data_IF_820264854881
#
_entry.id   IF_820264854881
#
_cell.length_a   1.000
_cell.length_b   1.000
_cell.length_c   1.000
_cell.angle_alpha   90.00
_cell.angle_beta   90.00
_cell.angle_gamma   90.00
#
_symmetry.space_group_name_H-M   'P 1'
#
loop_
_entity.id
_entity.type
_entity.pdbx_description
1 polymer ?
#
# COMPACT_ATOMS: atom_id res chain seq x y z
N UNK A 1 8.91 -0.49 -29.30
CA UNK A 1 9.03 -0.93 -27.52
C UNK A 1 9.94 -2.29 -28.15
N UNK A 2 10.90 -2.66 -28.29
CA UNK A 2 11.40 -4.54 -28.53
C UNK A 2 12.21 -4.59 -27.53
N UNK A 3 11.73 -4.54 -26.29
CA UNK A 3 12.55 -4.90 -25.13
C UNK A 3 12.51 -6.29 -25.02
N UNK A 4 11.21 -6.98 -25.44
CA UNK A 4 11.12 -8.22 -24.58
C UNK A 4 10.05 -8.68 -23.55
N UNK A 5 9.88 -7.50 -22.87
CA UNK A 5 9.14 -7.59 -21.76
C UNK A 5 7.31 -8.52 -21.93
N UNK A 6 7.95 -9.13 -21.01
CA UNK A 6 6.06 -9.87 -21.13
C UNK A 6 4.87 -9.04 -19.89
N UNK A 7 4.13 -9.79 -19.98
CA UNK A 7 3.00 -8.71 -19.93
C UNK A 7 3.11 -8.95 -18.20
N UNK A 8 3.48 -9.97 -17.88
CA UNK A 8 4.19 -10.52 -16.07
C UNK A 8 4.90 -9.58 -15.72
N UNK A 9 6.10 -9.11 -16.52
CA UNK A 9 7.28 -8.07 -15.87
C UNK A 9 6.52 -6.95 -15.65
N UNK A 10 5.49 -6.17 -16.34
CA UNK A 10 5.03 -5.18 -16.34
C UNK A 10 4.07 -5.08 -14.83
N UNK A 11 3.43 -6.37 -15.01
CA UNK A 11 2.49 -5.93 -13.71
C UNK A 11 3.28 -6.06 -12.48
N UNK A 12 4.63 -6.82 -12.32
CA UNK A 12 4.98 -6.50 -10.95
C UNK A 12 5.30 -5.07 -10.56
N UNK A 13 5.88 -4.43 -11.81
CA UNK A 13 6.16 -3.00 -11.57
C UNK A 13 4.20 -1.67 -11.06
N UNK A 14 3.35 -2.91 -10.94
CA UNK A 14 2.49 -1.89 -11.25
C UNK A 14 1.55 -2.91 -10.16
N UNK A 15 1.27 -1.48 -8.72
CA UNK A 15 0.23 -2.38 -7.86
C UNK A 15 -0.45 -0.87 -7.45
N UNK A 16 -2.21 -1.81 -7.00
CA UNK A 16 -3.18 -0.65 -6.70
C UNK A 16 -3.51 -1.01 -5.40
N UNK A 17 -4.28 -0.39 -4.61
CA UNK A 17 -4.87 -0.29 -4.00
C UNK A 17 -5.91 0.22 -3.48
N UNK A 18 -7.24 -0.60 -3.16
CA UNK A 18 -8.63 0.18 -3.17
C UNK A 18 -9.10 -0.26 -1.59
N UNK A 19 -10.33 -0.06 -1.02
CA UNK A 19 -11.31 -0.10 0.08
C UNK A 19 -11.84 -1.53 -0.30
N UNK A 20 -11.61 -1.80 -1.46
CA UNK A 20 -12.25 -3.73 -1.59
C UNK A 20 -11.21 -4.14 -1.16
N UNK A 21 -9.98 -4.46 -1.12
CA UNK A 21 -9.23 -5.15 -1.35
C UNK A 21 -9.46 -5.49 0.69
N UNK A 22 -9.69 -4.49 1.95
CA UNK A 22 -9.73 -4.56 2.78
C UNK A 22 -10.44 -5.88 3.27
N UNK A 23 -11.75 -6.20 2.13
CA UNK A 23 -12.26 -7.25 2.73
C UNK A 23 -11.64 -8.99 2.22
N UNK A 24 -10.72 -8.50 1.04
CA UNK A 24 -10.09 -9.70 0.75
C UNK A 24 -9.18 -10.01 2.05
N UNK A 25 -8.80 -9.55 2.81
CA UNK A 25 -7.65 -9.94 3.48
C UNK A 25 -8.17 -10.06 4.98
N UNK A 26 -9.68 -10.20 5.37
CA UNK A 26 -9.67 -11.02 6.73
C UNK A 26 -9.20 -12.22 7.07
N UNK A 27 -8.02 -12.09 7.37
CA UNK A 27 -7.76 -13.48 7.61
C UNK A 27 -7.46 -13.45 8.96
N UNK A 28 -7.11 -14.99 9.71
CA UNK A 28 -6.94 -14.61 11.32
C UNK A 28 -5.21 -14.95 11.07
N UNK A 29 -4.33 -14.25 10.33
CA UNK A 29 -2.94 -14.56 10.65
C UNK A 29 -2.23 -13.52 10.56
N UNK A 30 -0.97 -13.79 11.23
CA UNK A 30 -0.07 -12.47 11.31
C UNK A 30 0.14 -10.89 10.43
N UNK A 31 0.10 -10.16 11.05
CA UNK A 31 -0.08 -8.65 9.90
C UNK A 31 0.98 -8.68 9.30
N UNK A 32 2.38 -9.28 9.33
CA UNK A 32 3.34 -9.60 8.96
C UNK A 32 4.15 -10.39 7.64
N UNK A 33 2.64 -11.47 7.73
CA UNK A 33 2.78 -12.32 6.96
C UNK A 33 1.41 -11.69 5.69
N UNK A 34 0.62 -10.86 6.05
CA UNK A 34 0.23 -10.09 4.89
C UNK A 34 1.29 -8.77 4.03
N UNK A 35 2.13 -8.58 4.60
CA UNK A 35 2.91 -7.27 4.41
C UNK A 35 3.51 -8.17 3.51
N UNK A 36 4.11 -9.55 4.14
CA UNK A 36 5.32 -10.14 3.14
C UNK A 36 4.39 -10.49 1.94
N UNK A 37 3.26 -10.76 2.17
CA UNK A 37 2.70 -11.47 0.71
C UNK A 37 2.57 -10.68 -0.70
N UNK A 38 3.01 -9.09 -0.15
CA UNK A 38 3.18 -7.91 -1.08
C UNK A 38 4.93 -8.66 -2.00
N UNK A 39 5.17 -9.32 -1.54
CA UNK A 39 6.70 -9.51 -1.98
C UNK A 39 6.58 -10.33 -2.93
N UNK A 40 5.98 -11.45 -2.44
CA UNK A 40 5.75 -12.46 -3.93
C UNK A 40 4.42 -12.23 -4.48
N UNK A 41 3.83 -11.58 -4.56
CA UNK A 41 2.72 -11.25 -5.27
C UNK A 41 1.32 -11.98 -5.33
N UNK A 42 1.33 -12.89 -4.04
CA UNK A 42 0.35 -13.66 -4.06
C UNK A 42 -0.65 -13.04 -3.07
N UNK A 43 -1.87 -13.83 -3.25
CA UNK A 43 -3.17 -13.75 -2.19
C UNK A 43 -3.67 -14.92 -2.07
N UNK A 44 -3.58 -15.06 -0.66
CA UNK A 44 -3.84 -16.49 0.29
C UNK A 44 -2.52 -17.23 0.10
N UNK A 45 -1.26 -16.95 -0.06
CA UNK A 45 -0.44 -18.11 0.09
C UNK A 45 0.79 -17.35 1.42
N UNK A 46 -0.04 -17.24 2.46
CA UNK A 46 0.62 -16.71 3.59
C UNK A 46 1.70 -17.59 3.73
N UNK A 47 2.81 -17.76 3.13
CA UNK A 47 4.04 -18.56 3.58
C UNK A 47 5.13 -17.67 4.25
N UNK A 48 5.66 -18.01 5.15
CA UNK A 48 6.69 -17.70 6.45
C UNK A 48 7.90 -16.65 5.92
N UNK A 49 7.84 -15.35 6.03
CA UNK A 49 8.89 -14.83 4.71
C UNK A 49 10.00 -15.25 5.41
N UNK A 50 11.17 -14.90 4.88
CA UNK A 50 12.64 -15.21 5.08
C UNK A 50 13.38 -14.14 5.87
N UNK A 51 14.24 -14.37 6.70
CA UNK A 51 14.91 -13.52 7.50
C UNK A 51 15.09 -12.01 6.88
N UNK A 52 15.62 -12.15 5.92
CA UNK A 52 15.71 -11.00 4.85
C UNK A 52 14.17 -10.16 5.12
N UNK A 53 13.25 -10.62 4.05
CA UNK A 53 11.59 -10.83 3.94
C UNK A 53 11.14 -9.60 5.65
N UNK A 54 11.63 -10.54 6.39
CA UNK A 54 11.13 -10.16 7.69
C UNK A 54 11.65 -9.03 7.91
N UNK A 55 12.67 -9.09 7.98
CA UNK A 55 13.43 -7.17 8.16
C UNK A 55 12.92 -6.26 7.29
N UNK A 56 12.42 -6.41 6.05
CA UNK A 56 12.47 -4.97 5.43
C UNK A 56 10.96 -5.09 5.52
N UNK A 57 9.84 -6.61 6.05
CA UNK A 57 8.48 -6.13 5.81
C UNK A 57 8.45 -5.42 7.52
N UNK A 58 8.98 -5.29 8.05
CA UNK A 58 9.19 -5.11 9.79
C UNK A 58 9.57 -3.42 9.82
N UNK A 59 10.56 -3.10 8.69
CA UNK A 59 10.86 -1.85 8.70
C UNK A 59 9.83 -0.86 8.11
N UNK A 60 9.10 -1.30 6.80
CA UNK A 60 7.28 -0.86 6.52
C UNK A 60 6.53 -0.54 7.27
N UNK A 61 6.26 -1.78 8.07
CA UNK A 61 5.31 -1.95 9.12
C UNK A 61 5.46 -0.34 10.34
N UNK A 62 6.99 -0.15 10.97
CA UNK A 62 7.41 0.66 11.81
C UNK A 62 6.82 2.25 10.99
N UNK A 63 7.48 2.36 10.15
CA UNK A 63 7.14 3.25 9.20
C UNK A 63 5.29 3.72 9.13
N UNK A 64 4.78 2.65 9.08
CA UNK A 64 3.21 3.21 8.99
C UNK A 64 3.03 3.19 10.57
N UNK A 65 3.81 3.34 11.74
CA UNK A 65 3.04 2.94 12.72
C UNK A 65 2.65 2.06 13.48
N UNK A 66 2.71 0.66 12.56
CA UNK A 66 2.39 -0.68 13.10
C UNK A 66 3.94 -0.97 13.92
N UNK A 67 4.45 -0.46 14.96
CA UNK A 67 5.62 -1.27 15.53
C UNK A 67 5.43 -1.81 16.58
N UNK A 68 5.57 -3.52 16.46
CA UNK A 68 5.34 -4.25 17.57
C UNK A 68 3.79 -4.92 17.46
N UNK A 69 3.50 -5.01 16.13
CA UNK A 69 2.18 -5.63 15.52
C UNK A 69 2.82 -6.57 14.34
N UNK A 70 3.45 -6.96 14.33
CA UNK A 70 3.99 -7.92 13.24
C UNK A 70 3.24 -9.28 13.38
N UNK A 71 3.36 -9.83 14.62
CA UNK A 71 2.53 -10.76 14.68
C UNK A 71 1.37 -10.68 15.75
N UNK A 72 0.97 -9.69 15.40
CA UNK A 72 -0.83 -9.50 15.87
C UNK A 72 -1.81 -9.84 14.60
N UNK A 73 -2.62 -10.97 15.26
CA UNK A 73 -3.51 -11.26 14.05
C UNK A 73 -4.00 -10.27 13.12
N UNK A 74 -4.39 -10.22 12.12
CA UNK A 74 -4.60 -8.85 11.27
C UNK A 74 -6.62 -8.93 11.95
N UNK A 75 -7.06 -9.82 12.11
CA UNK A 75 -8.52 -9.80 12.41
C UNK A 75 -8.16 -8.88 13.71
N UNK A 76 -7.28 -8.94 14.67
CA UNK A 76 -7.19 -8.31 15.99
C UNK A 76 -6.88 -6.60 15.95
N UNK A 77 -6.54 -6.35 14.97
CA UNK A 77 -6.13 -4.92 14.67
C UNK A 77 -7.04 -4.11 14.15
N UNK A 78 -7.28 -2.36 14.67
CA UNK A 78 -8.44 -1.63 14.51
C UNK A 78 -8.03 -1.54 12.79
N UNK A 79 -9.67 -1.07 12.84
CA UNK A 79 -9.99 -1.05 10.71
C UNK A 79 -8.87 -0.16 10.51
N UNK A 80 -8.16 1.13 11.49
CA UNK A 80 -7.37 1.90 10.58
C UNK A 80 -6.06 1.49 10.78
N UNK A 81 -5.62 0.97 11.67
CA UNK A 81 -4.78 -0.35 11.83
C UNK A 81 -4.53 -1.22 10.31
N UNK A 82 -5.68 -1.96 9.98
CA UNK A 82 -5.52 -3.22 8.69
C UNK A 82 -5.17 -2.40 8.04
N UNK A 83 -5.67 -1.06 7.46
CA UNK A 83 -5.81 -0.05 6.08
C UNK A 83 -4.39 0.27 5.65
N UNK A 84 -3.73 0.42 7.02
CA UNK A 84 -1.99 0.42 6.80
C UNK A 84 -1.37 -0.41 7.49
N UNK A 85 -1.91 -1.83 7.31
CA UNK A 85 -1.30 -2.39 6.70
C UNK A 85 -1.30 -3.10 5.52
N UNK A 86 -1.93 -2.88 4.70
CA UNK A 86 -2.64 -2.94 3.49
C UNK A 86 -1.46 -1.80 2.44
N UNK A 87 -1.38 -1.02 3.46
CA UNK A 87 -0.64 0.58 2.10
C UNK A 87 0.58 -0.54 2.64
N UNK A 88 1.06 -0.85 3.75
CA UNK A 88 2.40 -1.18 3.58
C UNK A 88 3.61 -2.50 3.33
N UNK A 89 1.84 -3.24 2.60
CA UNK A 89 1.92 -4.31 1.40
C UNK A 89 2.20 -4.12 0.57
N UNK A 90 1.73 -2.84 -0.03
CA UNK A 90 1.77 -1.90 -1.21
C UNK A 90 2.84 -1.36 -1.42
N UNK A 91 3.51 -1.06 -0.80
CA UNK A 91 4.66 -0.82 -0.27
C UNK A 91 5.92 -1.42 -0.35
N UNK A 92 5.78 -2.09 0.04
CA UNK A 92 6.83 -2.90 0.36
C UNK A 92 7.54 -3.97 -1.08
N UNK A 93 6.34 -4.12 -2.22
CA UNK A 93 7.00 -4.19 -3.05
C UNK A 93 7.72 -3.46 -4.00
N UNK A 94 7.79 -2.02 -3.57
CA UNK A 94 8.16 -1.11 -4.39
C UNK A 94 8.22 -0.92 -5.35
N UNK A 95 6.72 -0.37 -5.87
CA UNK A 95 6.34 -0.45 -7.64
C UNK A 95 6.92 0.74 -7.76
N UNK A 96 7.40 0.93 -9.48
CA UNK A 96 7.31 1.77 -10.50
C UNK A 96 6.07 2.72 -10.31
N UNK A 97 4.86 2.08 -10.54
CA UNK A 97 3.66 2.73 -10.71
C UNK A 97 2.96 2.11 -9.48
N UNK A 98 2.40 3.12 -8.65
CA UNK A 98 1.58 2.99 -7.13
C UNK A 98 0.06 3.24 -7.11
N UNK A 99 -1.00 2.54 -7.41
CA UNK A 99 -2.37 3.37 -8.03
C UNK A 99 -2.91 2.96 -6.67
N UNK A 100 -3.26 4.48 -6.26
CA UNK A 100 -4.13 4.06 -4.23
C UNK A 100 -5.62 4.81 -4.64
N UNK A 101 -6.66 3.89 -4.24
CA UNK A 101 -7.92 4.57 -4.25
C UNK A 101 -8.25 4.70 -2.46
N UNK A 102 -8.78 5.87 -2.53
CA UNK A 102 -9.19 6.39 -1.52
C UNK A 102 -8.24 6.00 -0.42
N UNK A 103 -7.14 6.32 -0.40
CA UNK A 103 -6.05 5.53 0.59
C UNK A 103 -6.04 5.98 2.07
N UNK A 104 -6.71 7.21 2.41
CA UNK A 104 -7.30 7.59 3.47
C UNK A 104 -8.39 7.91 4.00
N UNK A 105 -8.91 7.41 3.59
CA UNK A 105 -10.78 6.42 4.34
C UNK A 105 -10.24 5.68 5.26
N UNK A 106 -10.84 6.40 6.31
CA UNK A 106 -10.96 5.54 7.63
C UNK A 106 -10.08 5.94 8.55
N UNK A 107 -8.69 6.70 8.12
CA UNK A 107 -8.00 6.87 8.64
C UNK A 107 -8.42 8.13 9.85
N UNK A 108 -7.83 8.41 11.13
CA UNK A 108 -7.94 9.25 11.97
C UNK A 108 -6.48 10.42 11.18
N UNK A 109 -7.09 11.60 11.77
CA UNK A 109 -5.78 13.20 10.93
C UNK A 109 -4.02 12.51 11.41
N UNK A 110 -4.20 12.12 12.78
CA UNK A 110 -2.67 11.37 12.51
C UNK A 110 -2.34 10.21 11.29
N UNK A 111 -2.97 9.11 11.24
CA UNK A 111 -2.45 8.44 11.02
C UNK A 111 -2.75 9.07 9.10
N UNK A 112 -3.83 9.73 8.69
CA UNK A 112 -3.68 10.50 7.20
C UNK A 112 -2.34 11.32 7.11
N UNK A 113 -1.91 12.00 7.86
CA UNK A 113 -0.97 12.98 7.92
C UNK A 113 0.38 12.07 7.86
N UNK A 114 0.47 10.91 8.33
CA UNK A 114 1.67 10.00 7.88
C UNK A 114 1.83 8.92 6.67
N UNK A 115 0.46 9.16 6.16
CA UNK A 115 0.59 8.34 4.80
C UNK A 115 0.75 9.49 3.79
N UNK A 116 0.25 10.53 3.98
CA UNK A 116 1.20 11.77 3.31
C UNK A 116 2.30 11.65 3.23
N UNK A 117 3.06 11.98 4.11
CA UNK A 117 4.43 12.15 4.34
C UNK A 117 5.18 11.03 3.84
N UNK A 118 4.56 9.80 3.65
CA UNK A 118 5.02 8.49 3.00
C UNK A 118 5.09 8.71 1.61
N UNK A 119 3.57 9.25 1.63
CA UNK A 119 3.60 8.98 -0.55
C UNK A 119 4.38 10.57 -0.96
N UNK A 120 4.44 11.23 -0.31
CA UNK A 120 5.27 12.39 -0.54
C UNK A 120 6.52 11.95 -0.49
N UNK A 121 7.14 11.57 0.05
CA UNK A 121 8.35 10.61 0.15
C UNK A 121 9.33 10.01 -1.09
N UNK A 122 8.07 8.81 -0.75
CA UNK A 122 7.87 7.75 -1.99
C UNK A 122 8.25 8.15 -3.65
N UNK A 123 7.36 9.55 -3.95
CA UNK A 123 7.37 10.12 -5.44
C UNK A 123 8.66 10.64 -5.52
N UNK A 124 9.55 11.31 -4.87
CA UNK A 124 10.76 12.25 -4.85
C UNK A 124 11.58 10.88 -5.41
N UNK A 125 11.76 9.62 -5.17
CA UNK A 125 12.58 8.78 -5.80
C UNK A 125 12.35 8.35 -7.22
N UNK A 126 13.80 7.83 -7.82
CA UNK A 126 13.49 8.23 -9.35
C UNK A 126 12.69 6.86 -10.19
N UNK A 127 12.00 7.01 -11.05
CA UNK A 127 11.20 6.05 -11.40
C UNK A 127 9.74 5.50 -10.83
N UNK A 128 9.54 6.87 -9.90
CA UNK A 128 8.25 6.43 -9.13
C UNK A 128 6.95 7.11 -9.67
N UNK A 129 5.95 6.68 -10.26
CA UNK A 129 4.64 7.27 -10.50
C UNK A 129 3.76 6.92 -9.56
N UNK A 130 2.58 7.89 -8.98
CA UNK A 130 1.61 7.71 -7.74
C UNK A 130 0.55 8.26 -8.41
N UNK A 131 -0.71 7.58 -8.58
CA UNK A 131 -1.89 7.83 -8.86
C UNK A 131 -2.54 8.14 -7.70
N UNK A 132 -3.77 8.94 -7.57
CA UNK A 132 -4.33 9.43 -6.30
C UNK A 132 -5.92 9.30 -6.70
N UNK A 133 -6.53 8.35 -6.03
CA UNK A 133 -8.04 8.74 -6.59
C UNK A 133 -8.63 9.18 -5.07
N UNK A 134 -9.33 10.46 -5.24
CA UNK A 134 -9.67 11.17 -4.00
C UNK A 134 -10.97 11.95 -4.22
N UNK A 135 -12.18 11.70 -3.04
CA UNK A 135 -13.08 12.82 -3.33
C UNK A 135 -12.99 14.20 -2.82
N UNK A 136 -11.85 13.95 -1.81
CA UNK A 136 -11.51 15.56 -1.02
C UNK A 136 -10.11 15.84 -1.43
N UNK A 137 -10.31 17.23 -2.46
CA UNK A 137 -8.66 17.83 -2.82
C UNK A 137 -7.73 18.04 -1.87
N UNK A 138 -8.35 18.28 -0.39
CA UNK A 138 -8.03 18.61 0.84
C UNK A 138 -6.90 17.30 1.28
N UNK A 139 -7.32 16.02 0.77
CA UNK A 139 -6.60 14.63 0.91
C UNK A 139 -4.81 14.57 0.53
N UNK A 140 -4.89 15.79 -0.76
CA UNK A 140 -3.83 15.12 -1.80
C UNK A 140 -2.43 15.78 -1.16
N UNK A 141 -1.50 15.26 -0.96
CA UNK A 141 -0.41 15.43 -0.82
C UNK A 141 0.18 16.54 -1.65
N UNK A 142 1.13 17.15 -1.43
CA UNK A 142 1.90 18.39 -1.97
C UNK A 142 2.49 17.34 -3.15
N UNK A 143 2.74 16.36 -3.64
CA UNK A 143 3.82 16.03 -4.79
C UNK A 143 2.94 15.93 -5.84
N UNK A 144 1.53 15.93 -5.71
CA UNK A 144 0.60 15.61 -6.67
C UNK A 144 0.86 17.39 -7.56
N UNK A 145 1.02 17.60 -8.65
CA UNK A 145 1.28 18.23 -9.73
C UNK A 145 0.20 17.83 -10.82
N UNK A 146 -0.67 17.34 -11.25
CA UNK A 146 -1.39 17.12 -12.00
C UNK A 146 -2.68 16.56 -11.80
N UNK A 147 -3.71 16.86 -12.17
CA UNK A 147 -5.10 17.09 -11.92
C UNK A 147 -5.97 16.27 -12.93
N UNK A 148 -7.02 15.40 -12.40
CA UNK A 148 -8.08 15.40 -13.30
C UNK A 148 -9.39 15.17 -12.44
N UNK A 149 -10.08 15.83 -13.09
CA UNK A 149 -11.77 15.96 -12.38
C UNK A 149 -12.66 15.00 -13.28
N UNK A 150 -13.32 14.18 -12.60
CA UNK A 150 -14.35 13.23 -13.48
C UNK A 150 -15.73 14.06 -12.50
N UNK A 151 -16.77 14.12 -13.46
CA UNK A 151 -17.84 14.52 -13.45
C UNK A 151 -18.66 13.43 -13.89
N UNK A 152 -19.70 13.15 -12.80
CA UNK A 152 -20.66 11.74 -12.78
C UNK A 152 -21.69 12.27 -13.49
N UNK A 153 -22.12 11.19 -15.20
CA UNK A 153 -23.10 11.60 -15.87
C UNK A 153 -23.96 10.62 -14.87
N UNK A 154 -25.31 11.85 -15.26
CA UNK A 154 -26.36 11.56 -14.34
C UNK A 154 -27.59 10.86 -15.63
#
# INVERSE_FOLDING_TARGET
RGSGESIWDIKKHIVYVSPEMHRAYQRNIPAIRIVASGLKDTIGLYVKPTKEEYAVCKWWMELFGLKDKDDTSFLKLSSGEQRLVLLARAFVKDPELLILDEPLHGLDSYNQQLVKDIINTFSKRENKTIIMVTHYKEELPECFDKFIYLKKNN
#
